data_IF_303550681661
#
_entry.id   IF_303550681661
#
_cell.length_a   1.000
_cell.length_b   1.000
_cell.length_c   1.000
_cell.angle_alpha   90.00
_cell.angle_beta   90.00
_cell.angle_gamma   90.00
#
_symmetry.space_group_name_H-M   'P 1'
#
loop_
_entity.id
_entity.type
_entity.pdbx_description
1 polymer ?
#
# COMPACT_ATOMS: atom_id res chain seq x y z
N UNK A 1 -7.73 0.65 3.61
CA UNK A 1 -6.73 1.78 2.99
C UNK A 1 -5.18 1.77 3.47
N UNK A 2 -4.19 1.74 3.73
CA UNK A 2 -3.08 1.15 4.79
C UNK A 2 -2.03 2.00 3.88
N UNK A 3 -1.02 2.49 4.74
CA UNK A 3 0.75 2.54 4.14
C UNK A 3 1.26 3.23 5.41
N UNK A 4 2.34 3.82 5.11
CA UNK A 4 3.53 3.95 5.80
C UNK A 4 3.73 5.54 5.55
N UNK A 5 3.99 6.46 6.44
CA UNK A 5 4.17 7.79 6.81
C UNK A 5 6.45 7.48 7.33
N UNK A 6 6.88 7.97 6.10
CA UNK A 6 8.19 7.59 5.69
C UNK A 6 8.85 9.41 6.15
N UNK A 7 9.92 9.18 6.69
CA UNK A 7 10.77 10.13 6.62
C UNK A 7 11.88 10.44 5.63
N UNK A 8 12.96 11.27 5.19
CA UNK A 8 13.38 11.01 4.40
C UNK A 8 14.39 10.05 4.01
N UNK A 9 15.05 10.02 4.88
CA UNK A 9 15.70 8.55 5.04
C UNK A 9 14.81 7.28 4.81
N UNK A 10 13.78 6.94 4.34
CA UNK A 10 12.72 5.97 4.57
C UNK A 10 12.40 5.31 5.64
N UNK A 11 12.82 5.92 6.80
CA UNK A 11 12.80 5.05 8.18
C UNK A 11 10.78 5.07 8.26
N UNK A 12 10.26 4.12 9.06
CA UNK A 12 8.93 4.18 9.31
C UNK A 12 8.83 5.07 10.42
N UNK A 13 7.79 6.44 10.40
CA UNK A 13 7.13 7.50 11.65
C UNK A 13 5.96 6.81 12.06
N UNK A 14 5.07 6.28 10.92
CA UNK A 14 3.69 6.04 11.26
C UNK A 14 3.15 5.35 10.32
N UNK A 15 2.44 3.76 10.76
CA UNK A 15 1.59 3.34 10.23
C UNK A 15 0.11 3.68 9.74
N UNK A 16 -0.35 3.70 9.10
CA UNK A 16 -1.87 4.14 8.36
C UNK A 16 -2.59 2.53 8.06
N UNK A 17 -3.37 2.23 8.95
CA UNK A 17 -4.15 1.56 8.58
C UNK A 17 -5.71 1.68 9.12
N UNK A 18 -6.74 1.04 8.64
CA UNK A 18 -8.48 1.14 8.58
C UNK A 18 -8.92 0.20 7.21
N UNK A 19 -10.04 -0.06 8.33
CA UNK A 19 -10.75 -1.15 7.48
C UNK A 19 -12.20 -0.16 7.90
N UNK A 20 -12.89 0.05 5.92
CA UNK A 20 -14.37 0.73 7.11
C UNK A 20 -15.54 0.27 6.34
N UNK A 21 -16.51 -0.18 7.19
CA UNK A 21 -17.63 -0.82 6.56
C UNK A 21 -18.19 -0.17 5.82
N UNK A 22 -19.15 -0.87 4.94
CA UNK A 22 -19.82 -0.86 3.86
C UNK A 22 -20.85 -1.89 3.56
N UNK A 23 -22.00 -1.02 3.29
CA UNK A 23 -23.48 -1.81 3.18
C UNK A 23 -23.48 -2.24 1.62
N UNK A 24 -22.50 -1.76 0.60
CA UNK A 24 -22.73 -2.03 -0.56
C UNK A 24 -21.78 -3.81 -0.86
N UNK A 25 -22.56 -4.54 -1.48
CA UNK A 25 -21.76 -5.96 -1.84
C UNK A 25 -20.48 -5.93 -2.93
N UNK A 26 -19.72 -6.32 -2.37
CA UNK A 26 -18.42 -6.42 -3.26
C UNK A 26 -18.81 -7.59 -4.10
N UNK A 27 -17.94 -6.76 -5.09
CA UNK A 27 -18.16 -7.84 -6.99
C UNK A 27 -17.65 -9.39 -6.74
N UNK A 28 -18.05 -10.46 -6.85
CA UNK A 28 -17.87 -11.69 -6.90
C UNK A 28 -16.71 -11.72 -6.74
N UNK A 29 -15.89 -11.83 -7.97
CA UNK A 29 -14.52 -11.81 -8.44
C UNK A 29 -13.70 -10.47 -7.70
N UNK A 30 -13.83 -9.54 -7.48
CA UNK A 30 -12.91 -8.72 -6.39
C UNK A 30 -13.24 -9.48 -5.27
N UNK A 31 -14.17 -10.21 -4.43
CA UNK A 31 -14.34 -11.06 -3.36
C UNK A 31 -13.18 -12.15 -3.31
N UNK A 32 -13.34 -12.26 -4.44
CA UNK A 32 -12.36 -13.66 -4.14
C UNK A 32 -10.74 -13.86 -4.50
N UNK A 33 -10.46 -11.99 -4.35
CA UNK A 33 -8.52 -11.56 -4.83
C UNK A 33 -8.64 -10.85 -3.48
N UNK A 34 -9.70 -10.47 -2.78
CA UNK A 34 -9.51 -9.56 -1.29
C UNK A 34 -9.90 -10.74 -0.13
N UNK A 35 -11.05 -11.16 -0.26
CA UNK A 35 -11.55 -11.88 0.89
C UNK A 35 -12.11 -11.14 1.88
N UNK A 36 -12.61 -10.00 1.42
CA UNK A 36 -13.45 -8.82 2.27
C UNK A 36 -14.51 -9.02 2.28
N UNK A 37 -15.57 -9.90 2.95
CA UNK A 37 -16.42 -10.25 2.93
C UNK A 37 -17.80 -9.33 3.71
N UNK A 38 -18.77 -8.51 3.78
CA UNK A 38 -19.22 -7.65 4.74
C UNK A 38 -19.08 -7.98 6.23
N UNK A 39 -19.11 -9.29 6.54
CA UNK A 39 -19.46 -9.88 7.94
C UNK A 39 -17.75 -9.61 8.46
N UNK A 40 -16.72 -10.18 7.81
CA UNK A 40 -15.74 -9.49 7.92
C UNK A 40 -15.12 -8.21 8.30
N UNK A 41 -15.73 -7.63 6.79
CA UNK A 41 -15.29 -5.90 6.89
C UNK A 41 -16.18 -5.07 8.02
N UNK A 42 -17.04 -5.80 8.72
CA UNK A 42 -17.59 -5.36 9.92
C UNK A 42 -16.96 -5.42 11.20
N UNK A 43 -16.33 -6.71 10.87
CA UNK A 43 -15.30 -6.76 12.93
C UNK A 43 -14.75 -6.83 12.55
N UNK A 44 -13.69 -5.90 11.29
CA UNK A 44 -12.53 -5.60 11.11
C UNK A 44 -12.49 -4.27 11.12
N UNK A 45 -13.42 -3.18 10.92
CA UNK A 45 -13.99 -1.91 11.13
C UNK A 45 -14.45 -1.47 12.22
N UNK A 46 -14.76 -2.47 13.19
CA UNK A 46 -15.05 -2.47 14.52
C UNK A 46 -16.77 -1.50 14.23
N UNK A 47 -17.71 -1.85 13.11
CA UNK A 47 -18.94 -1.27 12.44
C UNK A 47 -18.59 0.37 11.90
N UNK A 48 -17.16 0.93 11.96
CA UNK A 48 -17.26 2.20 11.59
C UNK A 48 -17.13 2.16 9.81
N UNK A 49 -17.97 3.00 9.57
CA UNK A 49 -18.19 3.65 8.49
C UNK A 49 -16.73 4.35 7.46
N UNK A 50 -16.60 4.59 6.64
CA UNK A 50 -15.54 5.37 5.61
C UNK A 50 -15.51 6.75 6.64
N UNK A 51 -16.89 7.63 6.78
CA UNK A 51 -16.64 9.03 7.19
C UNK A 51 -15.76 8.86 8.55
N UNK A 52 -16.30 7.83 9.53
CA UNK A 52 -15.78 7.97 10.54
C UNK A 52 -14.31 7.34 10.92
N UNK A 53 -13.47 6.76 10.09
CA UNK A 53 -12.27 6.19 9.74
C UNK A 53 -11.46 7.34 8.97
N UNK A 54 -11.84 8.41 7.75
CA UNK A 54 -10.80 9.12 7.29
C UNK A 54 -10.69 10.38 8.23
N UNK A 55 -11.64 10.65 9.15
CA UNK A 55 -10.94 11.69 9.97
C UNK A 55 -9.47 11.75 10.51
N UNK A 56 -9.35 10.36 11.14
CA UNK A 56 -7.99 10.24 11.61
C UNK A 56 -6.83 10.74 10.39
N UNK A 57 -6.65 10.54 9.36
CA UNK A 57 -5.94 10.78 8.38
C UNK A 57 -6.07 11.91 7.31
N UNK A 58 -7.11 13.00 7.95
CA UNK A 58 -7.30 14.61 7.05
C UNK A 58 -6.04 14.82 7.43
N UNK A 59 -5.26 15.04 8.10
CA UNK A 59 -3.09 15.86 7.78
C UNK A 59 -2.72 15.26 6.54
N UNK A 60 -3.15 13.81 5.58
CA UNK A 60 -2.62 13.18 4.59
C UNK A 60 -3.42 14.48 3.54
N UNK A 61 -4.50 14.84 4.00
CA UNK A 61 -5.49 15.93 2.91
C UNK A 61 -4.57 17.21 2.87
N UNK A 62 -3.96 17.49 3.65
CA UNK A 62 -3.28 18.77 4.02
C UNK A 62 -2.18 19.05 3.81
N UNK A 63 -1.37 17.82 3.75
CA UNK A 63 0.33 17.75 3.51
C UNK A 63 0.35 18.39 2.29
N UNK A 64 1.14 19.52 1.94
CA UNK A 64 1.39 20.40 0.55
C UNK A 64 2.67 19.27 -0.04
N UNK A 65 3.52 19.25 1.16
CA UNK A 65 5.21 18.50 0.53
C UNK A 65 5.04 17.10 0.82
N UNK A 66 4.36 15.98 0.06
CA UNK A 66 4.48 14.62 0.08
C UNK A 66 4.71 14.09 -1.38
N UNK A 67 5.50 12.87 -1.17
CA UNK A 67 4.94 12.04 -2.20
C UNK A 67 4.84 10.85 -1.85
N UNK A 68 3.28 10.44 -3.02
CA UNK A 68 3.03 9.50 -2.55
C UNK A 68 3.62 7.90 -3.34
N UNK A 69 3.86 7.24 -2.85
CA UNK A 69 4.42 5.85 -2.93
C UNK A 69 4.33 4.70 -3.40
N UNK A 70 3.68 3.95 -4.58
CA UNK A 70 3.11 3.07 -4.74
C UNK A 70 3.25 1.92 -6.30
N UNK A 71 2.39 1.09 -6.32
CA UNK A 71 2.89 0.51 -7.68
C UNK A 71 1.47 -0.07 -8.54
N UNK A 72 1.82 1.19 -9.65
CA UNK A 72 0.40 1.08 -10.50
C UNK A 72 -0.52 2.13 -9.47
N UNK A 73 0.13 3.06 -9.51
CA UNK A 73 -0.76 4.24 -8.40
C UNK A 73 -1.76 4.86 -9.53
N UNK A 74 -2.19 4.65 -10.36
CA UNK A 74 -2.92 5.11 -11.31
C UNK A 74 -4.34 4.07 -11.31
N UNK A 75 -3.94 2.80 -10.67
CA UNK A 75 -5.62 1.92 -9.96
C UNK A 75 -6.04 2.61 -8.23
N UNK A 76 -5.08 2.50 -7.39
CA UNK A 76 -5.28 3.15 -5.97
C UNK A 76 -5.76 4.86 -6.64
N UNK A 77 -5.48 6.04 -7.00
CA UNK A 77 -6.04 6.90 -7.27
C UNK A 77 -7.45 6.48 -8.41
N UNK A 78 -7.79 6.15 -8.78
CA UNK A 78 -8.92 5.39 -9.43
C UNK A 78 -9.88 5.43 -8.38
N UNK A 79 -9.43 4.21 -7.49
CA UNK A 79 -10.54 3.46 -6.14
C UNK A 79 -10.58 4.85 -5.04
N UNK A 80 -9.34 5.42 -4.69
CA UNK A 80 -9.52 6.44 -3.98
C UNK A 80 -10.92 7.58 -4.03
N UNK A 81 -10.67 7.91 -5.66
CA UNK A 81 -11.21 8.83 -5.75
C UNK A 81 -13.02 8.44 -6.17
N UNK A 82 -13.00 7.24 -6.31
CA UNK A 82 -14.27 6.89 -6.42
C UNK A 82 -14.79 6.34 -4.95
N UNK A 83 -14.38 6.38 -4.01
CA UNK A 83 -14.45 5.96 -2.55
C UNK A 83 -14.96 7.27 -2.15
N UNK A 84 -14.09 8.80 -1.89
CA UNK A 84 -14.37 9.88 -1.50
C UNK A 84 -15.37 10.39 -2.38
N UNK A 85 -15.80 10.16 -3.80
CA UNK A 85 -16.88 10.64 -4.60
C UNK A 85 -18.28 10.04 -4.11
N UNK A 86 -18.16 8.83 -3.95
CA UNK A 86 -19.29 7.56 -2.90
C UNK A 86 -19.58 8.35 -1.71
N UNK A 87 -19.28 8.83 -1.26
CA UNK A 87 -19.25 9.52 -0.07
C UNK A 87 -19.42 10.72 0.11
N UNK A 88 -19.77 11.68 -0.68
CA UNK A 88 -19.81 13.00 -1.01
C UNK A 88 -18.87 14.14 -0.60
N UNK A 89 -17.38 13.30 -0.58
CA UNK A 89 -16.22 14.07 -0.60
C UNK A 89 -15.23 14.61 -2.08
N UNK A 90 -14.63 15.54 -1.82
CA UNK A 90 -13.99 15.91 -3.11
C UNK A 90 -12.73 15.20 -3.25
N UNK A 91 -12.81 14.69 -4.78
CA UNK A 91 -11.27 14.27 -5.33
C UNK A 91 -10.14 15.04 -4.52
N UNK A 92 -9.35 12.92 -4.27
CA UNK A 92 -8.02 13.96 -3.70
C UNK A 92 -7.11 13.88 -4.71
N UNK A 93 -6.18 15.11 -4.74
CA UNK A 93 -5.06 15.27 -5.68
C UNK A 93 -3.86 14.55 -5.16
N UNK A 94 -3.41 13.66 -5.61
CA UNK A 94 -2.38 13.08 -5.58
C UNK A 94 -0.67 13.70 -5.99
N UNK A 95 -1.47 14.79 -6.90
CA UNK A 95 -0.18 15.60 -7.44
C UNK A 95 0.64 15.34 -8.71
N UNK A 96 1.52 15.39 -9.10
CA UNK A 96 2.16 15.13 -10.27
C UNK A 96 3.28 14.02 -10.26
N UNK A 97 3.23 13.71 -10.99
CA UNK A 97 4.12 12.12 -11.33
C UNK A 97 5.44 12.64 -11.43
N UNK A 98 6.77 11.97 -10.94
CA UNK A 98 7.69 12.22 -11.05
C UNK A 98 7.97 11.00 -10.89
N UNK A 99 9.46 11.17 -11.89
CA UNK A 99 10.62 9.86 -12.39
C UNK A 99 11.25 9.53 -11.66
N UNK A 100 11.63 10.49 -10.54
CA UNK A 100 12.96 10.10 -9.62
C UNK A 100 12.54 10.14 -7.89
N UNK A 101 13.14 10.17 -6.82
CA UNK A 101 12.93 10.57 -6.03
C UNK A 101 13.40 11.34 -5.78
N UNK A 102 13.47 12.79 -6.12
CA UNK A 102 13.96 13.76 -5.90
C UNK A 102 13.18 14.71 -4.34
N UNK A 103 13.73 15.56 -3.90
CA UNK A 103 13.32 16.19 -2.83
C UNK A 103 12.82 17.87 -3.62
N UNK A 104 11.24 17.91 -3.83
CA UNK A 104 10.66 18.94 -4.47
C UNK A 104 9.09 19.57 -3.66
N UNK A 105 9.17 20.46 -3.89
CA UNK A 105 7.94 21.77 -3.08
C UNK A 105 6.70 20.63 -3.78
N UNK A 106 5.38 20.65 -3.11
CA UNK A 106 4.62 19.79 -3.86
C UNK A 106 4.28 18.87 -3.53
N UNK A 107 2.79 18.24 -3.98
CA UNK A 107 1.84 16.94 -3.95
C UNK A 107 3.11 16.33 -5.37
N UNK A 108 3.50 15.20 -4.91
CA UNK A 108 3.83 14.59 -6.15
C UNK A 108 3.43 13.33 -5.53
N UNK A 109 3.25 11.86 -7.10
CA UNK A 109 3.53 10.66 -6.81
C UNK A 109 4.84 10.13 -7.83
N UNK A 110 5.26 8.84 -6.99
CA UNK A 110 6.44 8.29 -7.92
C UNK A 110 5.78 6.75 -7.87
N UNK A 111 5.66 5.80 -9.01
CA UNK A 111 5.01 4.42 -9.68
C UNK A 111 5.77 3.85 -9.76
N UNK A 112 6.15 3.00 -8.61
CA UNK A 112 7.67 1.88 -8.62
C UNK A 112 7.33 0.50 -9.88
N UNK A 113 6.02 0.64 -9.99
CA UNK A 113 5.92 -0.18 -11.44
C UNK A 113 6.96 -0.16 -12.48
N UNK A 114 6.65 1.05 -12.88
CA UNK A 114 7.67 2.02 -14.76
C UNK A 114 9.69 1.09 -14.00
N UNK A 115 9.76 2.01 -12.88
CA UNK A 115 11.51 1.81 -12.78
C UNK A 115 11.42 0.24 -12.82
N UNK A 116 10.73 -0.35 -12.17
CA UNK A 116 11.09 -2.12 -11.62
C UNK A 116 10.86 -2.68 -12.40
N UNK A 117 9.84 -2.74 -13.21
CA UNK A 117 9.81 -3.04 -14.93
C UNK A 117 10.61 -2.80 -15.95
N UNK A 118 11.16 -1.45 -16.05
CA UNK A 118 12.79 -1.56 -16.63
C UNK A 118 13.78 -2.42 -16.12
N UNK A 119 13.87 -2.10 -14.87
CA UNK A 119 15.10 -2.84 -14.44
C UNK A 119 15.02 -4.46 -14.39
N UNK A 120 14.11 -5.06 -14.58
CA UNK A 120 13.77 -6.43 -14.73
C UNK A 120 12.92 -7.03 -15.35
N UNK A 121 12.40 -6.16 -16.55
CA UNK A 121 11.79 -6.87 -17.15
C UNK A 121 11.31 -5.84 -18.72
N UNK A 122 12.71 -5.29 -18.92
CA UNK A 122 12.83 -4.90 -20.55
C UNK A 122 11.89 -3.83 -19.99
N UNK A 123 11.25 -2.95 -19.41
CA UNK A 123 10.16 -2.32 -19.73
C UNK A 123 8.61 -2.86 -19.59
N UNK A 124 8.14 -4.03 -19.51
CA UNK A 124 7.11 -4.97 -19.72
C UNK A 124 6.55 -5.18 -18.17
N UNK A 125 5.16 -4.55 -18.28
CA UNK A 125 4.73 -4.19 -16.48
C UNK A 125 4.82 -5.71 -16.35
N UNK A 126 5.15 -5.81 -14.63
CA UNK A 126 5.09 -6.73 -13.95
C UNK A 126 3.96 -6.59 -12.79
N UNK A 127 3.65 -7.90 -12.07
CA UNK A 127 2.64 -8.04 -11.47
C UNK A 127 3.52 -7.75 -10.12
N UNK A 128 3.10 -7.47 -8.96
CA UNK A 128 3.95 -6.50 -7.35
C UNK A 128 4.73 -8.33 -7.05
N UNK A 129 3.41 -9.41 -7.09
CA UNK A 129 4.26 -10.59 -6.47
C UNK A 129 5.55 -11.03 -7.49
N UNK A 130 5.73 -10.65 -8.73
CA UNK A 130 6.82 -11.19 -9.58
C UNK A 130 7.91 -10.55 -9.54
N UNK A 131 7.76 -8.73 -8.77
CA UNK A 131 8.44 -8.11 -8.75
C UNK A 131 9.01 -8.00 -7.55
N UNK A 132 9.03 -8.47 -6.51
CA UNK A 132 9.15 -8.71 -5.17
C UNK A 132 10.43 -10.06 -5.04
N UNK A 133 10.32 -10.90 -6.27
CA UNK A 133 10.80 -11.80 -6.01
C UNK A 133 12.24 -11.27 -6.57
N UNK A 134 12.32 -10.69 -7.31
CA UNK A 134 13.80 -9.81 -8.14
C UNK A 134 14.49 -9.10 -7.20
N UNK A 135 13.89 -8.69 -6.02
CA UNK A 135 14.82 -7.94 -5.23
C UNK A 135 16.08 -9.02 -4.09
N UNK A 136 17.40 -8.54 -4.10
CA UNK A 136 18.17 -9.22 -4.14
C UNK A 136 18.94 -8.74 -2.70
N UNK A 137 18.50 -7.67 -2.19
CA UNK A 137 18.99 -8.02 -0.57
C UNK A 137 17.74 -8.71 0.68
N UNK A 138 17.20 -8.98 0.46
CA UNK A 138 16.80 -9.97 1.36
C UNK A 138 15.32 -10.94 0.57
N UNK A 139 15.44 -12.23 1.03
CA UNK A 139 14.58 -13.18 0.64
C UNK A 139 12.94 -12.82 0.95
N UNK A 140 12.09 -13.52 -0.07
CA UNK A 140 10.76 -13.48 0.28
C UNK A 140 10.78 -13.64 2.06
N UNK A 141 10.86 -15.00 2.35
CA UNK A 141 10.72 -15.68 4.12
C UNK A 141 11.14 -14.56 4.86
N UNK A 142 12.49 -13.82 4.70
CA UNK A 142 12.97 -12.73 5.55
C UNK A 142 11.74 -11.51 5.40
N UNK A 143 11.30 -11.06 4.57
CA UNK A 143 9.82 -9.87 4.12
C UNK A 143 9.21 -10.62 5.14
N UNK A 144 8.64 -11.39 4.79
CA UNK A 144 7.49 -12.23 5.59
C UNK A 144 7.89 -11.90 7.01
N UNK A 145 8.89 -12.55 7.30
CA UNK A 145 8.88 -12.42 8.95
C UNK A 145 9.19 -11.10 9.58
N UNK A 146 9.66 -9.91 8.96
CA UNK A 146 9.33 -9.07 9.31
C UNK A 146 8.11 -8.28 9.48
N UNK A 147 7.53 -8.49 8.07
CA UNK A 147 6.09 -7.86 8.17
C UNK A 147 5.39 -8.93 9.09
N UNK A 148 5.44 -10.02 9.72
CA UNK A 148 4.31 -10.85 10.36
C UNK A 148 5.22 -9.69 12.41
N UNK A 149 6.53 -9.89 12.15
CA UNK A 149 6.40 -9.30 13.88
C UNK A 149 6.03 -7.67 13.73
N UNK A 150 5.77 -6.57 12.27
CA UNK A 150 4.90 -5.13 12.39
C UNK A 150 3.57 -5.74 12.88
N UNK A 151 3.41 -6.67 12.13
CA UNK A 151 1.54 -6.71 12.03
C UNK A 151 1.29 -7.27 13.08
N UNK A 152 2.19 -8.18 14.18
CA UNK A 152 1.49 -8.46 15.69
C UNK A 152 1.76 -6.76 16.39
N UNK A 153 2.92 -5.92 16.17
CA UNK A 153 2.87 -5.04 16.79
C UNK A 153 1.62 -3.55 16.92
N UNK A 154 0.84 -3.53 15.70
CA UNK A 154 -0.31 -2.89 15.32
C UNK A 154 -1.48 -3.22 15.57
N UNK A 155 -1.33 -4.26 16.09
CA UNK A 155 -2.58 -4.08 17.36
C UNK A 155 -3.84 -4.83 16.29
N UNK A 156 -3.61 -5.48 15.23
CA UNK A 156 -4.77 -6.39 14.27
C UNK A 156 -5.57 -7.15 15.02
N UNK A 157 -6.85 -7.47 14.59
CA UNK A 157 -8.09 -8.12 15.47
C UNK A 157 -7.29 -9.56 15.59
N UNK A 158 -7.03 -10.44 16.79
CA UNK A 158 -6.59 -11.44 16.64
C UNK A 158 -6.96 -12.32 15.35
N UNK A 159 -8.25 -12.87 14.96
CA UNK A 159 -8.80 -13.47 13.48
C UNK A 159 -8.44 -13.49 12.69
N UNK A 160 -7.73 -12.41 12.44
CA UNK A 160 -6.97 -11.98 10.57
C UNK A 160 -6.00 -12.08 10.05
N UNK A 161 -5.21 -12.52 11.38
CA UNK A 161 -3.80 -12.55 11.31
C UNK A 161 -3.42 -14.38 11.45
N UNK A 162 -4.04 -15.34 12.38
CA UNK A 162 -4.21 -16.65 11.67
C UNK A 162 -4.70 -17.45 11.00
N UNK A 163 -5.60 -17.01 10.72
CA UNK A 163 -6.78 -17.95 9.78
C UNK A 163 -5.94 -17.57 8.27
N UNK A 164 -5.91 -16.20 7.97
CA UNK A 164 -5.74 -15.59 6.89
C UNK A 164 -4.23 -15.95 6.15
N UNK A 165 -3.56 -16.40 7.12
CA UNK A 165 -1.91 -16.73 7.29
C UNK A 165 -2.22 -17.90 6.97
N UNK A 166 -2.62 -18.85 7.74
CA UNK A 166 -3.15 -20.31 6.96
C UNK A 166 -3.44 -20.99 5.92
N UNK A 167 -4.41 -19.88 5.22
CA UNK A 167 -5.06 -20.08 4.06
C UNK A 167 -4.32 -20.33 2.72
N UNK A 168 -3.60 -19.28 2.55
CA UNK A 168 -2.25 -19.56 1.55
C UNK A 168 -1.04 -18.78 1.73
N UNK A 169 0.24 -18.75 1.11
CA UNK A 169 1.43 -17.72 0.74
C UNK A 169 1.23 -17.01 0.16
N UNK A 170 0.01 -17.52 -0.77
CA UNK A 170 -0.52 -16.58 -2.07
C UNK A 170 -1.38 -15.25 -1.62
N UNK A 171 -2.27 -15.39 -0.59
CA UNK A 171 -3.18 -14.55 0.17
C UNK A 171 -2.62 -13.13 0.73
N UNK A 172 -1.24 -13.07 0.90
CA UNK A 172 -0.78 -11.88 1.49
C UNK A 172 -0.94 -10.80 0.99
N UNK A 173 -0.36 -11.57 -0.16
CA UNK A 173 -0.79 -10.05 -1.77
C UNK A 173 -2.21 -9.86 -1.88
N UNK A 174 -3.02 -8.62 -2.23
CA UNK A 174 -4.28 -7.87 -2.07
C UNK A 174 -4.47 -7.82 -0.53
N UNK A 175 -3.87 -7.58 0.44
CA UNK A 175 -3.70 -7.51 1.72
C UNK A 175 -3.23 -5.93 1.80
N UNK A 176 -3.82 -4.69 1.87
CA UNK A 176 -3.09 -3.44 1.55
C UNK A 176 -1.67 -3.17 2.30
N UNK A 177 -2.11 -3.75 3.60
CA UNK A 177 -1.30 -3.19 4.71
C UNK A 177 0.13 -3.90 4.16
N UNK A 178 -0.30 -5.05 3.93
CA UNK A 178 1.20 -6.02 3.51
C UNK A 178 1.94 -5.72 1.84
N UNK A 179 0.88 -5.08 0.85
CA UNK A 179 0.79 -4.42 -0.66
C UNK A 179 2.12 -3.25 -0.27
N UNK A 180 1.42 -2.38 0.89
CA UNK A 180 2.30 -1.17 1.33
C UNK A 180 3.94 -1.11 1.75
N UNK A 181 3.62 -2.80 3.13
CA UNK A 181 5.16 -3.08 3.37
C UNK A 181 6.02 -3.47 2.18
N UNK A 182 5.27 -4.05 1.01
CA UNK A 182 6.42 -4.62 -0.34
C UNK A 182 6.81 -3.01 -0.95
N UNK A 183 6.15 -2.16 -1.07
CA UNK A 183 6.18 -1.06 -1.59
C UNK A 183 7.28 -0.37 -1.03
N UNK A 184 7.62 -0.16 0.17
CA UNK A 184 8.58 -0.25 1.05
C UNK A 184 9.67 -0.87 0.91
N UNK A 185 9.31 -2.11 0.71
CA UNK A 185 10.63 -2.63 0.23
C UNK A 185 11.50 -2.73 -0.89
N UNK A 186 10.64 -2.28 -2.01
CA UNK A 186 10.93 -1.86 -3.34
C UNK A 186 11.87 -0.69 -3.17
N UNK A 187 10.98 0.61 -2.48
CA UNK A 187 11.64 1.43 -2.63
C UNK A 187 12.84 1.29 -2.02
N UNK A 188 13.25 1.00 -0.68
CA UNK A 188 14.89 0.75 -0.05
C UNK A 188 15.61 -0.13 -0.96
N UNK A 189 15.26 -1.06 -1.85
CA UNK A 189 15.77 -1.78 -2.97
C UNK A 189 16.65 -1.14 -4.30
N UNK A 190 15.25 0.01 -4.36
CA UNK A 190 15.22 0.78 -5.67
C UNK A 190 16.36 1.74 -5.61
N UNK A 191 16.40 2.62 -4.11
CA UNK A 191 17.59 3.39 -3.69
C UNK A 191 18.69 3.05 -3.38
N UNK A 192 18.93 1.92 -3.33
CA UNK A 192 20.19 1.10 -3.10
C UNK A 192 20.61 1.24 -4.27
N UNK A 193 20.37 0.78 -5.33
CA UNK A 193 20.64 0.13 -6.37
C UNK A 193 21.00 1.81 -7.11
N UNK A 194 20.31 2.42 -6.84
CA UNK A 194 20.40 3.54 -7.79
C UNK A 194 21.51 4.06 -7.17
N UNK A 195 22.05 4.31 -5.96
CA UNK A 195 23.48 5.19 -5.55
C UNK A 195 24.12 3.90 -5.68
N UNK A 196 24.30 2.85 -5.98
CA UNK A 196 25.30 1.36 -6.26
C UNK A 196 25.56 1.83 -7.79
N UNK A 197 25.08 2.71 -8.79
CA UNK A 197 25.08 3.16 -9.91
C UNK A 197 25.88 4.29 -10.48
N UNK A 198 25.55 5.15 -9.32
CA UNK A 198 26.49 6.62 -8.81
C UNK A 198 27.53 6.48 -8.41
N UNK A 199 28.11 4.93 -8.03
CA UNK A 199 29.74 5.45 -7.39
C UNK A 199 30.42 4.82 -8.08
#
# INVERSE_FOLDING_TARGET
FSGYLLDDNLRNEHIINFYAYTQIESNPDALKVHHLDKKLLWELSQGKTFEEQIFQYEFLFDAKDITFVGYNIPFDNRLVNQTLKNNGYEPFNFGSKVTALTKSEGRHYFDLMLPMSSMFNHGIKMKLSDTIKQIKFKSLKEINEVYDVIFKNVGMPSGFSEDLAKQNEISKFHNSLYDSFIYWCLLLDYKTQINCMFR
#
